data_IF_267715959858
#
_entry.id   IF_267715959858
#
_cell.length_a   1.000
_cell.length_b   1.000
_cell.length_c   1.000
_cell.angle_alpha   90.00
_cell.angle_beta   90.00
_cell.angle_gamma   90.00
#
_symmetry.space_group_name_H-M   'P 1'
#
loop_
_entity.id
_entity.type
_entity.pdbx_description
1 polymer ?
#
# COMPACT_ATOMS: atom_id res chain seq x y z
N UNK A 1 27.90 -4.64 13.71
CA UNK A 1 28.78 -5.69 12.71
C UNK A 1 27.47 -6.08 11.87
N UNK A 2 27.98 -6.88 10.71
CA UNK A 2 26.55 -7.16 10.13
C UNK A 2 25.80 -8.57 10.26
N UNK A 3 26.70 -9.16 11.36
CA UNK A 3 25.26 -10.23 12.75
C UNK A 3 24.64 -9.42 13.60
N UNK A 4 24.87 -7.90 14.26
CA UNK A 4 23.77 -7.23 14.53
C UNK A 4 23.18 -6.49 13.43
N UNK A 5 23.29 -6.33 12.51
CA UNK A 5 22.26 -5.71 11.28
C UNK A 5 21.32 -7.03 10.90
N UNK A 6 21.86 -8.05 10.82
CA UNK A 6 20.88 -9.42 10.69
C UNK A 6 20.02 -9.60 11.79
N UNK A 7 20.52 -9.80 13.15
CA UNK A 7 19.76 -9.57 14.04
C UNK A 7 18.76 -8.71 14.24
N UNK A 8 19.11 -7.56 14.08
CA UNK A 8 18.36 -6.14 13.91
C UNK A 8 17.07 -6.32 13.17
N UNK A 9 17.43 -6.52 12.08
CA UNK A 9 16.00 -6.96 10.57
C UNK A 9 15.35 -7.98 11.21
N UNK A 10 16.38 -8.81 11.35
CA UNK A 10 14.67 -10.14 12.05
C UNK A 10 13.98 -10.08 12.97
N UNK A 11 14.45 -9.25 14.06
CA UNK A 11 13.80 -8.85 15.27
C UNK A 11 12.44 -7.74 14.77
N UNK A 12 12.83 -6.70 13.81
CA UNK A 12 12.35 -6.11 13.38
C UNK A 12 10.85 -6.60 12.78
N UNK A 13 11.51 -7.49 11.86
CA UNK A 13 10.10 -8.45 11.17
C UNK A 13 9.06 -9.18 11.78
N UNK A 14 9.75 -9.60 12.69
CA UNK A 14 8.90 -10.81 14.02
C UNK A 14 8.57 -10.57 15.16
N UNK A 15 8.98 -9.61 15.79
CA UNK A 15 8.70 -9.39 16.75
C UNK A 15 8.38 -8.10 17.08
N UNK A 16 8.20 -7.22 16.33
CA UNK A 16 7.38 -5.45 16.19
C UNK A 16 6.05 -6.57 16.08
N UNK A 17 5.48 -6.62 15.48
CA UNK A 17 3.91 -7.50 14.80
C UNK A 17 3.15 -7.68 16.27
N UNK A 18 1.78 -7.24 16.16
CA UNK A 18 0.75 -8.02 17.40
C UNK A 18 0.35 -8.81 17.63
N UNK A 19 0.61 -9.65 16.03
CA UNK A 19 0.01 -10.66 15.57
C UNK A 19 0.73 -11.74 15.46
N UNK A 20 0.47 -12.69 16.42
CA UNK A 20 1.17 -13.65 16.17
C UNK A 20 1.21 -14.44 14.68
N UNK A 21 2.91 -14.95 13.67
CA UNK A 21 2.64 -15.66 12.14
C UNK A 21 2.65 -14.69 11.41
N UNK A 22 2.74 -13.36 11.81
CA UNK A 22 2.62 -11.97 10.44
C UNK A 22 4.18 -11.70 10.67
N UNK A 23 4.53 -11.07 9.88
CA UNK A 23 6.18 -10.52 9.00
C UNK A 23 5.85 -9.11 8.99
N UNK A 24 6.47 -8.10 9.30
CA UNK A 24 6.34 -7.04 8.70
C UNK A 24 7.49 -7.26 7.86
N UNK A 25 7.25 -6.62 6.32
CA UNK A 25 7.37 -6.91 5.59
C UNK A 25 8.64 -5.78 5.13
N UNK A 26 9.87 -5.60 6.06
CA UNK A 26 10.57 -4.35 5.50
C UNK A 26 11.31 -4.20 4.59
N UNK A 27 11.52 -5.52 3.67
CA UNK A 27 11.97 -5.77 2.10
C UNK A 27 11.51 -5.29 1.15
N UNK A 28 10.38 -5.06 1.43
CA UNK A 28 9.48 -4.52 0.44
C UNK A 28 9.12 -3.15 0.36
N UNK A 29 9.93 -2.20 -0.66
CA UNK A 29 9.93 -1.03 -0.81
C UNK A 29 8.80 -0.37 -0.18
N UNK A 30 7.94 -0.91 -0.86
CA UNK A 30 6.00 -0.53 -1.06
C UNK A 30 5.79 -0.30 0.28
N UNK A 31 6.26 -1.33 1.20
CA UNK A 31 5.92 -0.98 3.11
C UNK A 31 6.79 -0.05 3.95
N UNK A 32 8.14 -0.19 3.57
CA UNK A 32 8.84 0.59 4.33
C UNK A 32 9.02 1.85 4.16
N UNK A 33 8.66 2.89 3.08
CA UNK A 33 8.80 3.88 3.14
C UNK A 33 7.48 4.52 3.82
N UNK A 34 5.99 4.04 3.64
CA UNK A 34 4.99 4.57 4.03
C UNK A 34 5.02 4.07 5.82
N UNK A 35 6.04 2.73 5.87
CA UNK A 35 5.71 2.74 7.07
C UNK A 35 6.27 3.96 7.89
N UNK A 36 7.55 4.29 7.52
CA UNK A 36 8.58 5.24 8.61
C UNK A 36 7.94 6.67 8.18
N UNK A 37 6.83 6.83 7.16
CA UNK A 37 6.14 7.90 7.32
C UNK A 37 5.20 7.28 8.70
N UNK A 38 4.31 6.90 8.70
CA UNK A 38 3.28 6.86 9.69
C UNK A 38 3.57 6.25 10.93
N UNK A 39 5.12 5.93 11.51
CA UNK A 39 5.45 5.72 12.68
C UNK A 39 6.00 7.01 13.29
N UNK A 40 6.29 7.46 14.36
CA UNK A 40 6.99 8.63 15.26
C UNK A 40 8.19 8.60 15.36
N UNK A 41 8.95 9.44 15.38
CA UNK A 41 10.62 9.40 15.34
C UNK A 41 11.22 8.39 15.90
N UNK A 42 11.18 8.62 17.61
CA UNK A 42 11.49 7.25 18.24
C UNK A 42 11.72 6.12 17.43
N UNK A 43 10.18 5.83 17.10
CA UNK A 43 10.00 4.64 16.79
C UNK A 43 10.77 4.35 15.02
N UNK A 44 10.67 5.22 13.97
CA UNK A 44 11.56 5.45 12.96
C UNK A 44 12.83 5.06 13.29
N UNK A 45 13.35 5.53 14.35
CA UNK A 45 14.69 5.68 14.86
C UNK A 45 15.35 3.95 15.26
N UNK A 46 14.15 3.74 16.05
CA UNK A 46 14.30 2.17 16.42
C UNK A 46 14.65 1.48 15.37
N UNK A 47 13.58 1.41 14.25
CA UNK A 47 13.78 0.88 12.84
C UNK A 47 15.25 0.69 12.06
N UNK A 48 15.87 2.27 11.66
CA UNK A 48 17.21 2.45 11.18
C UNK A 48 18.03 2.37 11.91
N UNK A 49 17.41 2.11 13.02
CA UNK A 49 18.92 1.81 14.03
C UNK A 49 20.37 1.39 14.18
N UNK A 50 20.18 0.15 13.14
CA UNK A 50 21.38 -0.96 13.38
C UNK A 50 22.07 -0.70 11.50
N UNK A 51 21.53 0.46 11.03
CA UNK A 51 22.07 0.87 9.42
C UNK A 51 22.40 2.43 9.83
N UNK A 52 23.99 2.47 8.80
CA UNK A 52 23.88 4.49 8.74
C UNK A 52 22.97 4.69 7.76
N UNK A 53 22.55 4.22 6.50
CA UNK A 53 22.12 4.14 5.82
C UNK A 53 21.00 3.34 5.53
N UNK A 54 20.19 3.74 5.06
CA UNK A 54 18.97 2.82 4.39
C UNK A 54 18.61 3.65 3.02
N UNK A 55 18.53 2.57 2.12
CA UNK A 55 18.07 2.57 0.51
C UNK A 55 17.37 2.01 -0.23
N UNK A 56 15.72 2.55 -0.88
CA UNK A 56 14.96 1.40 -1.50
C UNK A 56 14.57 2.65 -2.59
N UNK A 57 13.73 1.24 -3.28
CA UNK A 57 13.22 1.97 -4.54
C UNK A 57 11.94 2.27 -4.53
N UNK A 58 11.39 3.50 -4.39
CA UNK A 58 9.64 3.88 -4.23
C UNK A 58 9.04 3.76 -5.70
N UNK A 59 9.45 2.43 -6.93
CA UNK A 59 8.84 2.46 -7.68
C UNK A 59 9.31 3.67 -8.58
N UNK A 60 9.52 4.40 -8.48
CA UNK A 60 10.09 6.21 -9.15
C UNK A 60 11.32 5.97 -9.31
N UNK A 61 11.63 6.34 -8.14
CA UNK A 61 13.36 7.18 -7.64
C UNK A 61 13.88 6.34 -6.26
N UNK A 62 15.24 6.30 -6.03
CA UNK A 62 15.65 6.02 -4.80
C UNK A 62 15.61 6.46 -3.72
N UNK A 63 14.91 6.35 -2.28
CA UNK A 63 15.14 6.84 -1.53
C UNK A 63 16.17 6.38 -0.24
N UNK A 64 16.31 7.82 0.07
CA UNK A 64 17.16 7.43 1.65
C UNK A 64 16.51 7.36 2.66
N UNK A 65 16.76 7.12 3.93
CA UNK A 65 16.82 7.60 5.36
C UNK A 65 18.19 7.26 6.35
N UNK A 66 18.62 7.64 7.21
CA UNK A 66 19.65 7.91 8.32
C UNK A 66 19.32 8.25 9.13
N UNK A 67 19.31 7.26 10.64
CA UNK A 67 18.92 7.08 11.96
C UNK A 67 19.65 8.60 12.42
N UNK A 68 18.56 9.64 13.39
CA UNK A 68 19.57 10.58 13.93
C UNK A 68 20.82 10.34 14.17
N UNK A 69 21.54 10.98 14.04
CA UNK A 69 23.18 10.69 14.89
C UNK A 69 23.23 11.48 16.13
N UNK A 70 22.20 12.39 16.37
CA UNK A 70 22.25 13.52 17.77
C UNK A 70 21.58 12.54 19.10
N UNK A 71 20.95 11.47 18.29
CA UNK A 71 20.43 10.26 19.60
C UNK A 71 20.75 8.82 19.18
N UNK A 72 22.64 8.92 18.74
CA UNK A 72 22.99 7.07 18.76
C UNK A 72 22.43 6.42 20.00
N UNK A 73 21.42 5.71 19.43
CA UNK A 73 20.59 4.82 20.57
C UNK A 73 22.13 3.48 20.47
N UNK A 74 23.18 3.66 21.49
CA UNK A 74 24.44 2.50 22.40
C UNK A 74 23.22 1.11 21.87
N UNK A 75 23.25 0.34 21.08
CA UNK A 75 22.79 -0.93 20.80
C UNK A 75 21.61 -1.21 20.57
N UNK A 76 20.93 -2.17 20.52
CA UNK A 76 20.05 -3.20 20.14
C UNK A 76 19.21 -2.59 20.68
N UNK A 77 18.34 -1.90 20.66
CA UNK A 77 16.84 -1.23 21.05
C UNK A 77 15.29 -1.68 20.98
N UNK A 78 14.77 -2.87 21.18
CA UNK A 78 13.64 -3.59 21.21
C UNK A 78 12.91 -2.29 20.48
N UNK A 79 12.55 -2.80 19.12
CA UNK A 79 11.46 -1.49 18.57
C UNK A 79 9.72 -2.04 19.78
N UNK A 80 9.18 -1.08 20.48
CA UNK A 80 7.70 -0.71 21.02
C UNK A 80 6.91 -1.60 19.60
N UNK A 81 6.20 -2.82 19.95
CA UNK A 81 5.03 -3.61 19.11
C UNK A 81 4.39 -2.86 18.49
N UNK A 82 4.56 -2.65 17.38
CA UNK A 82 3.43 -1.66 16.65
C UNK A 82 1.91 -2.17 16.88
N UNK A 83 1.16 -1.16 17.11
CA UNK A 83 -0.31 -2.06 17.07
C UNK A 83 -0.73 -2.11 16.26
N UNK A 84 -2.07 -2.76 16.09
CA UNK A 84 -3.06 -2.75 14.48
C UNK A 84 -3.49 -1.35 14.54
N UNK A 85 -3.49 -0.79 14.86
CA UNK A 85 -4.24 0.89 14.74
C UNK A 85 -3.07 1.40 14.08
N UNK A 86 -1.48 0.98 14.24
CA UNK A 86 -0.31 1.83 13.63
C UNK A 86 -0.02 1.23 12.62
N UNK A 87 -0.58 0.44 12.03
CA UNK A 87 -0.41 -0.56 10.75
C UNK A 87 -1.36 0.18 10.05
N UNK A 88 -2.41 0.45 10.39
CA UNK A 88 -3.99 0.43 9.45
C UNK A 88 -3.40 2.45 9.39
N UNK A 89 -3.03 3.05 9.84
CA UNK A 89 -2.25 4.34 9.62
C UNK A 89 -1.35 4.58 8.73
N UNK A 90 -0.41 3.39 8.43
CA UNK A 90 0.58 3.37 6.81
C UNK A 90 -0.77 3.25 5.65
N UNK A 91 -1.87 2.78 5.82
CA UNK A 91 -2.33 2.46 4.09
C UNK A 91 -2.50 3.64 3.60
N UNK A 92 -2.67 5.44 4.33
CA UNK A 92 -2.93 6.53 3.11
C UNK A 92 -1.30 6.68 2.49
N UNK A 93 -0.53 6.60 2.98
CA UNK A 93 0.76 6.26 2.79
C UNK A 93 1.08 5.42 1.49
N UNK A 94 0.70 4.22 1.76
CA UNK A 94 0.84 3.11 1.07
C UNK A 94 0.36 3.10 -0.37
N UNK A 95 -1.53 3.83 -0.04
CA UNK A 95 -2.08 3.94 -1.69
C UNK A 95 -1.55 4.90 -2.17
N UNK A 96 -1.12 6.24 -1.76
CA UNK A 96 -0.61 7.25 -2.23
C UNK A 96 1.10 6.65 -3.22
N UNK A 97 1.76 6.04 -2.28
CA UNK A 97 3.04 4.86 -3.09
C UNK A 97 2.32 4.30 -3.90
N UNK A 98 1.42 3.52 -4.17
CA UNK A 98 0.73 3.14 -5.54
C UNK A 98 0.30 3.96 -6.26
N UNK A 99 -0.61 4.74 -5.93
CA UNK A 99 -1.16 5.60 -6.80
C UNK A 99 0.25 6.43 -8.00
N UNK A 100 1.10 6.65 -7.15
CA UNK A 100 2.45 6.86 -8.46
C UNK A 100 3.21 6.24 -9.14
N UNK A 101 2.98 4.57 -8.58
CA UNK A 101 3.17 3.74 -9.13
C UNK A 101 2.68 3.18 -9.92
N UNK A 102 0.97 3.54 -10.48
CA UNK A 102 0.18 3.30 -11.58
C UNK A 102 0.78 4.56 -12.68
N UNK A 103 0.85 5.85 -12.07
CA UNK A 103 0.42 7.43 -12.69
C UNK A 103 1.24 6.86 -14.58
N UNK A 104 2.61 6.64 -14.10
CA UNK A 104 3.59 6.55 -15.58
C UNK A 104 2.90 5.66 -16.61
N UNK A 105 1.99 4.13 -15.90
CA UNK A 105 1.86 3.20 -16.71
C UNK A 105 0.56 3.75 -17.39
N UNK A 106 -0.45 4.41 -16.75
CA UNK A 106 -1.70 4.77 -17.13
C UNK A 106 -2.42 6.19 -17.70
N UNK A 107 -1.43 7.07 -17.30
CA UNK A 107 -1.60 8.14 -17.42
C UNK A 107 -1.96 8.45 -19.11
N UNK A 108 -1.84 8.15 -20.01
CA UNK A 108 -2.39 8.49 -21.24
C UNK A 108 -3.83 8.21 -21.28
N UNK A 109 -3.92 7.25 -20.62
CA UNK A 109 -5.32 6.90 -20.65
C UNK A 109 -6.55 7.10 -19.67
N UNK A 110 -5.67 8.36 -18.66
CA UNK A 110 -6.44 9.00 -17.34
C UNK A 110 -7.12 10.27 -18.39
N UNK A 111 -8.34 10.57 -17.45
CA UNK A 111 -9.09 11.54 -17.81
C UNK A 111 -8.24 13.13 -18.10
N UNK A 112 -7.95 13.98 -18.73
CA UNK A 112 -7.20 15.20 -19.06
C UNK A 112 -7.21 16.18 -18.10
N UNK A 113 -8.47 16.12 -17.46
CA UNK A 113 -9.02 17.66 -16.80
C UNK A 113 -8.32 17.22 -15.42
N UNK A 114 -7.29 16.12 -15.04
CA UNK A 114 -7.37 15.69 -13.19
C UNK A 114 -5.55 15.67 -13.43
N UNK A 115 -5.34 16.03 -12.15
CA UNK A 115 -3.75 15.37 -11.85
C UNK A 115 -4.24 14.08 -11.83
N UNK A 116 -3.08 13.36 -13.08
CA UNK A 116 -2.99 11.64 -12.74
C UNK A 116 -3.22 11.33 -11.67
N UNK A 117 -1.54 11.19 -10.85
CA UNK A 117 -1.99 10.88 -9.51
C UNK A 117 -3.27 10.79 -8.38
N UNK A 118 -3.59 12.07 -8.52
CA UNK A 118 -4.63 12.62 -7.58
C UNK A 118 -5.73 11.73 -7.96
N UNK A 119 -5.98 11.50 -9.28
CA UNK A 119 -7.40 10.59 -10.00
C UNK A 119 -7.50 9.02 -9.71
N UNK A 120 -6.01 8.41 -9.65
CA UNK A 120 -5.52 7.38 -9.39
C UNK A 120 -5.70 6.92 -7.47
N UNK A 121 -5.14 7.97 -7.08
CA UNK A 121 -5.34 7.65 -5.37
C UNK A 121 -6.76 7.80 -4.76
N UNK A 122 -7.56 8.84 -5.45
CA UNK A 122 -9.24 8.11 -5.42
C UNK A 122 -9.60 6.79 -5.56
N UNK A 123 -9.54 6.91 -6.71
CA UNK A 123 -9.97 5.41 -7.44
C UNK A 123 -9.23 4.32 -6.55
N UNK A 124 -8.02 4.04 -5.82
CA UNK A 124 -7.96 3.19 -4.56
C UNK A 124 -8.32 3.47 -3.51
N UNK A 125 -8.77 4.81 -2.72
CA UNK A 125 -9.71 4.77 -1.77
C UNK A 125 -10.83 4.13 -1.71
N UNK A 126 -11.32 4.53 -3.02
CA UNK A 126 -12.96 3.77 -3.56
C UNK A 126 -12.64 2.61 -3.36
N UNK A 127 -11.97 1.97 -3.66
CA UNK A 127 -11.69 0.27 -4.30
C UNK A 127 -11.61 -0.25 -2.50
N UNK A 128 -10.16 0.77 -1.50
CA UNK A 128 -9.91 0.37 0.10
C UNK A 128 -11.40 0.05 0.42
N UNK A 129 -11.82 1.27 0.27
CA UNK A 129 -13.06 1.43 1.19
C UNK A 129 -14.24 0.62 1.33
N UNK A 130 -14.23 -0.27 -0.19
CA UNK A 130 -15.06 -1.00 -0.54
C UNK A 130 -14.34 -2.61 -0.03
N UNK A 131 -13.78 -3.05 0.34
CA UNK A 131 -12.78 -3.65 1.08
C UNK A 131 -11.69 -4.35 0.20
N UNK A 132 -11.34 -3.55 -0.85
CA UNK A 132 -10.40 -4.45 -1.84
C UNK A 132 -9.12 -3.64 -0.94
N UNK A 133 -8.23 -5.01 -0.71
CA UNK A 133 -7.25 -4.17 0.60
C UNK A 133 -5.73 -4.81 -0.48
N UNK A 134 -5.85 -5.38 -1.17
CA UNK A 134 -4.86 -6.20 -2.04
C UNK A 134 -4.33 -5.57 -3.09
N UNK A 135 -2.75 -5.42 -3.57
CA UNK A 135 -2.66 -4.60 -4.51
C UNK A 135 -3.06 -4.97 -5.69
N UNK A 136 -3.05 -6.14 -6.37
CA UNK A 136 -3.77 -6.79 -7.26
C UNK A 136 -5.35 -6.91 -7.44
N UNK A 137 -5.83 -6.51 -6.57
CA UNK A 137 -7.23 -5.95 -6.42
C UNK A 137 -7.51 -4.31 -6.82
N UNK A 138 -7.15 -3.88 -6.02
CA UNK A 138 -6.48 -2.49 -6.04
C UNK A 138 -6.27 -2.01 -7.95
N UNK A 139 -5.16 -2.68 -8.32
CA UNK A 139 -5.13 -2.30 -9.67
C UNK A 139 -6.27 -3.15 -10.44
N UNK A 140 -6.93 -4.02 -10.18
CA UNK A 140 -8.00 -4.57 -11.24
C UNK A 140 -9.29 -3.55 -11.17
N UNK A 141 -9.34 -2.99 -9.84
CA UNK A 141 -10.75 -2.04 -9.43
C UNK A 141 -10.23 -0.39 -10.24
N UNK A 142 -8.62 0.04 -10.23
CA UNK A 142 -8.04 0.91 -11.28
C UNK A 142 -8.89 0.33 -12.50
N UNK A 143 -8.58 -0.33 -13.32
CA UNK A 143 -8.83 -0.39 -14.77
C UNK A 143 -9.93 -0.38 -14.85
N UNK A 144 -10.99 -1.39 -13.81
CA UNK A 144 -12.51 -0.90 -14.36
C UNK A 144 -13.17 0.55 -14.38
N UNK A 145 -12.26 1.40 -12.78
CA UNK A 145 -12.67 2.68 -13.41
C UNK A 145 -11.94 3.54 -14.14
N UNK A 146 -10.69 3.07 -15.19
CA UNK A 146 -10.62 3.52 -16.54
C UNK A 146 -11.75 3.38 -17.37
N UNK A 147 -11.66 2.25 -17.04
CA UNK A 147 -12.84 2.10 -18.67
C UNK A 147 -14.29 2.31 -18.31
N UNK A 148 -14.94 2.85 -17.29
CA UNK A 148 -16.13 2.29 -17.08
C UNK A 148 -16.56 4.25 -16.00
N UNK A 149 -15.61 4.82 -16.33
CA UNK A 149 -15.67 6.25 -15.40
C UNK A 149 -15.89 6.01 -13.81
N UNK A 150 -15.12 7.51 -13.39
CA UNK A 150 -15.63 7.12 -11.88
C UNK A 150 -16.83 7.08 -11.08
N UNK A 151 -16.85 6.67 -9.63
CA UNK A 151 -17.79 6.12 -9.47
C UNK A 151 -18.71 5.24 -10.14
N UNK A 152 -18.44 4.01 -10.91
CA UNK A 152 -18.70 2.99 -12.10
C UNK A 152 -19.76 2.00 -10.82
N UNK A 153 -18.64 1.89 -9.77
CA UNK A 153 -19.30 0.90 -8.42
C UNK A 153 -20.79 1.67 -7.85
N UNK A 154 -21.41 2.64 -8.19
CA UNK A 154 -22.50 2.75 -7.64
C UNK A 154 -23.41 2.86 -8.29
N UNK A 155 -23.36 2.40 -9.68
CA UNK A 155 -24.18 1.89 -10.53
C UNK A 155 -24.91 0.50 -10.98
N UNK A 156 -25.84 -0.71 -11.06
CA UNK A 156 -26.16 -1.57 -11.86
C UNK A 156 -25.54 -1.82 -13.04
N UNK A 157 -24.61 -2.97 -13.00
CA UNK A 157 -24.86 -4.08 -12.17
C UNK A 157 -23.50 -4.44 -11.18
N UNK A 158 -22.85 -3.25 -11.25
CA UNK A 158 -21.57 -3.26 -9.89
C UNK A 158 -21.93 -3.15 -8.94
N UNK A 159 -22.85 -2.07 -8.63
CA UNK A 159 -22.96 -2.51 -6.86
C UNK A 159 -23.54 -3.39 -6.49
N UNK A 160 -24.52 -4.24 -7.47
CA UNK A 160 -24.86 -5.34 -7.13
C UNK A 160 -23.53 -6.39 -6.53
N UNK A 161 -22.55 -6.37 -7.47
CA UNK A 161 -21.65 -7.23 -6.99
C UNK A 161 -20.80 -6.96 -5.40
N UNK A 162 -20.91 -5.90 -5.53
CA UNK A 162 -20.57 -5.13 -3.98
C UNK A 162 -20.94 -5.19 -2.83
N UNK A 163 -22.50 -5.44 -2.86
CA UNK A 163 -23.10 -5.86 -1.69
C UNK A 163 -23.72 -7.09 -1.64
N UNK A 164 -22.83 -8.18 -2.56
CA UNK A 164 -23.08 -9.56 -2.01
C UNK A 164 -21.51 -10.07 -1.61
N UNK A 165 -21.75 -9.64 0.29
CA UNK A 165 -20.66 -10.00 0.54
C UNK A 165 -20.36 -11.05 1.20
N UNK A 166 -21.14 -12.33 0.73
CA UNK A 166 -20.87 -13.73 0.85
C UNK A 166 -20.01 -14.37 0.14
N UNK A 167 -19.60 -13.63 -1.36
CA UNK A 167 -18.60 -13.86 -2.09
C UNK A 167 -16.99 -12.92 -1.89
N UNK A 168 -16.12 -13.93 -1.87
CA UNK A 168 -14.81 -13.12 -2.41
C UNK A 168 -14.68 -11.89 -2.61
N UNK A 169 -13.70 -11.29 -2.29
CA UNK A 169 -13.34 -9.85 -3.02
C UNK A 169 -12.59 -10.40 -4.53
N UNK A 170 -11.98 -11.47 -4.79
CA UNK A 170 -11.61 -11.70 -5.97
C UNK A 170 -12.54 -12.41 -6.61
N UNK A 171 -13.73 -12.83 -6.30
CA UNK A 171 -14.68 -13.13 -7.29
C UNK A 171 -15.59 -12.25 -7.52
N UNK A 172 -15.85 -10.93 -6.49
CA UNK A 172 -16.73 -10.18 -7.00
C UNK A 172 -16.50 -8.95 -7.98
N UNK A 173 -14.85 -8.85 -8.21
CA UNK A 173 -14.02 -8.11 -9.13
C UNK A 173 -14.05 -9.27 -10.53
N UNK A 174 -14.12 -10.20 -10.44
CA UNK A 174 -13.79 -10.98 -11.66
C UNK A 174 -15.78 -10.58 -12.36
N UNK A 175 -16.72 -11.21 -11.32
CA UNK A 175 -17.72 -10.63 -11.94
C UNK A 175 -18.01 -9.11 -12.28
N UNK A 176 -17.45 -8.30 -11.50
CA UNK A 176 -17.48 -6.59 -12.45
C UNK A 176 -16.94 -6.45 -13.58
N UNK A 177 -15.99 -7.13 -13.64
CA UNK A 177 -15.24 -7.90 -15.31
C UNK A 177 -15.82 -8.46 -16.76
N UNK A 178 -16.69 -9.54 -15.84
CA UNK A 178 -17.23 -10.03 -16.58
C UNK A 178 -18.40 -9.02 -17.30
N UNK A 179 -19.38 -8.47 -16.42
CA UNK A 179 -20.19 -7.27 -16.74
C UNK A 179 -19.97 -6.71 -17.65
N UNK A 180 -18.60 -6.09 -18.07
CA UNK A 180 -17.92 -5.13 -18.28
C UNK A 180 -17.94 -5.78 -19.94
N UNK A 181 -17.14 -6.80 -20.21
CA UNK A 181 -17.32 -7.62 -21.29
C UNK A 181 -18.77 -7.17 -22.01
N UNK A 182 -19.40 -7.89 -21.44
CA UNK A 182 -20.49 -7.77 -21.76
C UNK A 182 -21.32 -6.81 -22.60
N UNK A 183 -21.48 -5.70 -21.75
CA UNK A 183 -21.81 -4.13 -22.09
C UNK A 183 -21.36 -3.52 -23.13
N UNK A 184 -19.68 -4.15 -23.61
CA UNK A 184 -18.85 -3.89 -24.57
C UNK A 184 -19.59 -4.73 -26.21
N UNK A 185 -19.53 -6.12 -26.34
CA UNK A 185 -20.07 -7.29 -26.32
C UNK A 185 -21.17 -6.67 -27.21
N UNK A 186 -22.17 -5.80 -26.97
CA UNK A 186 -23.42 -5.37 -26.93
C UNK A 186 -23.66 -4.33 -28.03
N UNK A 187 -22.72 -3.58 -28.17
CA UNK A 187 -22.81 -2.38 -28.99
C UNK A 187 -21.81 -2.56 -30.35
#
# INVERSE_FOLDING_TARGET
>A
SMDDFHAHVSYCMHESVPVKGHLLRLHEPRWFGPLLCAVGDRQRQAILGAGSHWFWHDSHTWREATPDLHDPAPGYRPLPRLSLDRLETTTPYRLAAEARGYRDHYEAVLPQNETPTAWILARLQEAHGAGFRQSCYLERWLRLAIRQGAGFHRRPPYSMFLEDESKTPGYRLSAMEGAMENEHATV
#
